data_IF_107377758561
#
_entry.id   IF_107377758561
#
_cell.length_a   1.000
_cell.length_b   1.000
_cell.length_c   1.000
_cell.angle_alpha   90.00
_cell.angle_beta   90.00
_cell.angle_gamma   90.00
#
_symmetry.space_group_name_H-M   'P 1'
#
loop_
_entity.id
_entity.type
_entity.pdbx_description
1 polymer ?
#
# COMPACT_ATOMS: atom_id res chain seq x y z
N UNK A 1 24.81 -14.55 -7.91
CA UNK A 1 24.34 -13.17 -7.30
C UNK A 1 22.97 -12.39 -8.36
N UNK A 2 23.26 -12.95 -10.25
CA UNK A 2 22.14 -12.41 -11.08
C UNK A 2 21.08 -12.86 -10.91
N UNK A 3 21.20 -14.47 -11.10
CA UNK A 3 20.07 -14.91 -10.61
C UNK A 3 18.51 -14.75 -9.68
N UNK A 4 18.99 -14.45 -8.33
CA UNK A 4 18.43 -13.51 -7.24
C UNK A 4 18.49 -12.28 -7.27
N UNK A 5 18.67 -11.30 -8.20
CA UNK A 5 18.17 -10.04 -8.70
C UNK A 5 17.52 -10.38 -9.77
N UNK A 6 17.15 -10.92 -10.76
CA UNK A 6 16.73 -11.47 -12.03
C UNK A 6 15.10 -11.77 -11.53
N UNK A 7 15.16 -12.83 -10.25
CA UNK A 7 14.11 -13.08 -9.58
C UNK A 7 12.85 -12.26 -8.83
N UNK A 8 14.08 -11.46 -8.23
CA UNK A 8 13.49 -10.09 -7.13
C UNK A 8 12.81 -9.27 -8.17
N UNK A 9 13.32 -8.65 -9.41
CA UNK A 9 13.18 -7.78 -10.24
C UNK A 9 11.89 -8.24 -10.87
N UNK A 10 11.70 -9.95 -11.23
CA UNK A 10 10.71 -10.41 -11.88
C UNK A 10 9.20 -10.84 -10.81
N UNK A 11 9.37 -10.96 -9.28
CA UNK A 11 8.60 -10.55 -8.62
C UNK A 11 7.92 -9.08 -8.07
N UNK A 12 8.80 -8.44 -7.92
CA UNK A 12 8.62 -6.88 -7.92
C UNK A 12 7.67 -6.91 -9.09
N UNK A 13 7.99 -6.56 -10.43
CA UNK A 13 7.12 -6.11 -11.57
C UNK A 13 5.90 -6.96 -11.28
N UNK A 14 5.83 -8.53 -10.91
CA UNK A 14 4.31 -8.39 -10.68
C UNK A 14 3.97 -8.15 -9.61
N UNK A 15 4.53 -7.77 -8.64
CA UNK A 15 3.57 -7.39 -7.47
C UNK A 15 3.15 -6.37 -8.11
N UNK A 16 3.80 -5.24 -8.22
CA UNK A 16 3.93 -3.49 -9.44
C UNK A 16 2.41 -3.76 -10.06
N UNK A 17 2.54 -4.62 -11.38
CA UNK A 17 1.24 -4.44 -12.11
C UNK A 17 0.34 -5.01 -11.57
N UNK A 18 -0.31 -5.64 -10.70
CA UNK A 18 -1.09 -6.55 -9.58
C UNK A 18 -1.95 -5.26 -9.00
N UNK A 19 -0.97 -4.43 -8.22
CA UNK A 19 -1.30 -3.67 -7.57
C UNK A 19 -1.80 -2.35 -8.29
N UNK A 20 -0.92 -1.84 -9.85
CA UNK A 20 -1.55 -0.86 -10.57
C UNK A 20 -2.79 -1.25 -11.29
N UNK A 21 -2.64 -2.77 -11.62
CA UNK A 21 -4.23 -3.03 -11.79
C UNK A 21 -5.71 -2.83 -11.79
N UNK A 22 -5.79 -2.66 -10.42
CA UNK A 22 -6.78 -2.25 -9.61
C UNK A 22 -6.48 -0.60 -8.62
N UNK A 23 -5.44 -0.24 -9.21
CA UNK A 23 -5.21 1.40 -8.97
C UNK A 23 -5.22 1.89 -7.18
N UNK A 24 -4.64 0.40 -6.88
CA UNK A 24 -4.31 0.02 -5.05
C UNK A 24 -2.64 0.54 -5.00
N UNK A 25 -2.73 1.89 -3.96
CA UNK A 25 -1.13 1.75 -3.43
C UNK A 25 -0.81 0.54 -2.49
N UNK A 26 -0.32 -0.16 -3.10
CA UNK A 26 0.18 -1.62 -3.08
C UNK A 26 1.20 -1.77 -1.86
N UNK A 27 1.60 -0.78 -1.15
CA UNK A 27 2.55 -0.97 -0.25
C UNK A 27 2.99 -2.12 0.46
N UNK A 28 1.95 -2.51 1.18
CA UNK A 28 2.08 -3.91 1.36
C UNK A 28 3.09 -5.08 1.15
N UNK A 29 2.83 -5.58 -0.32
CA UNK A 29 3.49 -6.60 -1.50
C UNK A 29 4.80 -6.42 -1.56
N UNK A 30 5.04 -4.69 -1.71
CA UNK A 30 6.20 -4.20 -1.88
C UNK A 30 7.65 -4.52 -0.85
N UNK A 31 6.67 -4.05 0.38
CA UNK A 31 7.75 -4.36 1.92
C UNK A 31 7.66 -5.89 2.25
N UNK A 32 6.47 -6.29 1.82
CA UNK A 32 6.80 -8.02 2.15
C UNK A 32 8.04 -8.71 1.14
N UNK A 33 8.26 -8.27 0.24
CA UNK A 33 8.96 -8.76 -0.96
C UNK A 33 10.52 -7.98 -0.27
N UNK A 34 10.79 -6.47 -0.24
CA UNK A 34 12.09 -6.46 0.23
C UNK A 34 12.72 -6.54 1.86
N UNK A 35 11.17 -7.46 2.19
CA UNK A 35 11.61 -7.64 3.85
C UNK A 35 12.74 -8.95 3.54
N UNK A 36 11.68 -9.85 2.32
CA UNK A 36 12.17 -11.29 2.27
C UNK A 36 13.79 -11.22 1.09
N UNK A 37 13.92 -10.53 1.01
CA UNK A 37 15.20 -10.13 0.60
C UNK A 37 16.01 -9.48 0.97
N UNK A 38 15.62 -9.22 2.13
CA UNK A 38 16.80 -8.64 3.53
C UNK A 38 17.11 -7.46 3.09
N UNK A 39 16.46 -6.39 2.65
CA UNK A 39 16.61 -4.97 2.33
C UNK A 39 16.42 -4.22 3.70
N UNK A 40 17.42 -2.98 3.78
CA UNK A 40 17.43 -2.42 5.38
C UNK A 40 15.89 -1.05 4.90
N UNK A 41 15.16 -1.48 6.39
CA UNK A 41 14.13 -0.38 6.81
C UNK A 41 14.63 0.79 6.13
N UNK A 42 15.27 1.25 5.95
CA UNK A 42 16.29 2.58 5.31
C UNK A 42 15.73 3.37 4.24
N UNK A 43 16.04 1.70 3.39
CA UNK A 43 15.62 2.48 2.03
C UNK A 43 14.06 1.48 1.60
N UNK A 44 13.45 0.47 2.63
CA UNK A 44 12.57 0.35 2.32
C UNK A 44 11.14 0.85 2.65
N UNK A 45 11.02 1.83 3.71
CA UNK A 45 10.09 2.81 4.14
C UNK A 45 10.13 3.54 2.42
N UNK A 46 11.12 4.55 2.18
CA UNK A 46 10.61 5.31 1.51
C UNK A 46 10.23 4.80 0.12
N UNK A 47 11.25 3.92 -0.58
CA UNK A 47 10.56 3.21 -1.66
C UNK A 47 9.08 2.84 -1.81
N UNK A 48 8.92 2.32 -0.38
CA UNK A 48 7.30 1.70 -0.42
C UNK A 48 6.32 2.91 -0.40
N UNK A 49 6.60 3.94 0.09
CA UNK A 49 5.92 5.63 0.17
C UNK A 49 5.88 6.02 -1.21
N UNK A 50 7.22 6.38 -1.92
CA UNK A 50 7.06 6.41 -3.01
C UNK A 50 6.58 6.15 -4.49
N UNK A 51 6.38 4.51 -3.87
CA UNK A 51 5.37 4.13 -5.35
C UNK A 51 3.74 3.69 -4.79
N UNK A 52 3.74 3.79 -3.11
CA UNK A 52 2.54 4.20 -3.31
C UNK A 52 1.76 5.55 -3.76
N UNK A 53 2.71 6.50 -3.47
CA UNK A 53 1.93 7.73 -4.35
C UNK A 53 1.97 7.91 -5.68
N UNK A 54 3.08 7.58 -6.40
CA UNK A 54 3.18 7.35 -8.08
C UNK A 54 1.87 6.48 -8.29
N UNK A 55 1.41 5.29 -7.94
CA UNK A 55 0.58 4.24 -8.21
C UNK A 55 -0.95 4.88 -7.98
N UNK A 56 -0.89 5.67 -6.58
CA UNK A 56 -2.47 6.20 -6.20
C UNK A 56 -2.57 7.68 -6.76
N UNK A 57 -1.60 8.20 -7.40
CA UNK A 57 -1.58 9.39 -7.85
C UNK A 57 -1.94 9.17 -9.41
N UNK A 58 -1.26 8.01 -10.28
CA UNK A 58 -2.19 7.51 -11.87
C UNK A 58 -3.43 7.24 -11.70
N UNK A 59 -3.53 6.65 -9.90
CA UNK A 59 -5.36 5.79 -10.15
C UNK A 59 -5.82 7.34 -10.12
N UNK A 60 -5.68 8.35 -9.47
CA UNK A 60 -6.07 9.43 -9.02
C UNK A 60 -6.67 9.96 -10.37
N UNK A 61 -5.57 10.19 -11.17
CA UNK A 61 -5.69 11.22 -12.03
C UNK A 61 -6.38 10.08 -13.38
N UNK A 62 -6.88 8.80 -13.76
CA UNK A 62 -7.83 8.85 -14.32
C UNK A 62 -9.37 8.39 -13.77
N UNK A 63 -9.00 9.08 -12.43
CA UNK A 63 -10.77 8.95 -11.61
C UNK A 63 -11.56 10.87 -12.02
N UNK A 64 -10.47 11.45 -11.92
CA UNK A 64 -10.51 12.72 -12.29
C UNK A 64 -10.95 13.13 -14.02
N UNK A 65 -10.06 12.70 -14.36
CA UNK A 65 -10.32 12.90 -16.54
C UNK A 65 -11.88 12.41 -16.19
N UNK A 66 -11.89 10.88 -15.18
CA UNK A 66 -13.33 10.09 -15.62
C UNK A 66 -14.69 10.90 -14.97
N UNK A 67 -14.23 12.10 -14.51
CA UNK A 67 -15.56 12.89 -13.61
C UNK A 67 -15.99 12.48 -12.62
N UNK A 68 -15.29 10.97 -12.35
CA UNK A 68 -15.86 10.41 -10.62
C UNK A 68 -15.15 11.34 -9.78
N UNK A 69 -14.69 12.63 -9.73
CA UNK A 69 -13.91 13.45 -8.78
C UNK A 69 -14.73 14.02 -7.83
N UNK A 70 -14.84 13.71 -5.88
CA UNK A 70 -15.73 14.13 -5.10
C UNK A 70 -14.70 15.10 -4.32
N UNK A 71 -14.57 16.38 -4.32
CA UNK A 71 -13.37 16.84 -3.56
C UNK A 71 -14.34 16.74 -2.38
N UNK A 72 -15.57 17.21 -1.62
CA UNK A 72 -15.97 16.54 -0.73
C UNK A 72 -15.16 15.87 0.53
N UNK A 73 -14.31 15.25 -0.36
CA UNK A 73 -14.11 13.56 0.24
C UNK A 73 -12.57 14.05 0.24
N UNK A 74 -12.09 14.34 -0.69
CA UNK A 74 -10.51 14.82 -0.51
C UNK A 74 -10.14 15.78 0.35
N UNK A 75 -10.97 16.99 1.08
CA UNK A 75 -9.87 17.56 2.03
C UNK A 75 -10.46 16.88 3.07
N UNK A 76 -11.27 15.78 4.09
CA UNK A 76 -11.10 15.10 4.64
C UNK A 76 -9.55 14.52 5.02
N UNK A 77 -9.68 13.80 3.66
CA UNK A 77 -8.58 12.77 3.13
C UNK A 77 -7.31 13.51 3.20
N UNK A 78 -6.86 14.78 2.73
CA UNK A 78 -5.84 15.24 2.46
C UNK A 78 -5.45 15.66 4.25
N UNK A 79 -6.01 16.08 5.02
CA UNK A 79 -6.11 16.85 6.11
C UNK A 79 -5.99 15.95 6.94
N UNK A 80 -6.44 14.68 7.09
CA UNK A 80 -6.26 13.45 8.13
C UNK A 80 -5.05 12.91 7.47
N UNK A 81 -4.57 12.30 6.02
CA UNK A 81 -3.57 11.32 5.66
C UNK A 81 -2.03 11.72 5.86
N UNK A 82 -2.24 13.44 5.77
CA UNK A 82 -0.98 14.00 5.40
C UNK A 82 0.09 13.96 6.68
N UNK A 83 -0.63 14.58 7.61
CA UNK A 83 0.06 15.13 8.94
C UNK A 83 0.00 13.54 10.06
N UNK A 84 -0.90 13.02 9.80
CA UNK A 84 -0.71 11.66 10.76
C UNK A 84 0.47 10.80 9.93
N UNK A 85 0.69 10.40 7.82
CA UNK A 85 2.01 10.22 8.04
C UNK A 85 3.07 10.80 7.61
N UNK A 86 2.79 11.65 8.29
CA UNK A 86 4.11 12.65 8.15
C UNK A 86 4.89 12.17 10.15
N UNK A 87 3.69 11.79 10.70
CA UNK A 87 4.10 12.06 11.98
C UNK A 87 4.71 10.45 12.25
N UNK A 88 3.51 9.09 11.02
CA UNK A 88 4.40 8.32 11.44
C UNK A 88 5.81 7.65 10.63
N UNK A 89 6.24 8.75 10.12
CA UNK A 89 7.60 8.83 8.87
C UNK A 89 8.60 8.98 9.99
N UNK A 90 8.05 10.12 11.15
CA UNK A 90 9.38 10.69 11.90
C UNK A 90 9.64 9.47 12.96
N UNK A 91 9.04 8.57 13.52
CA UNK A 91 8.90 7.77 14.79
C UNK A 91 10.11 6.89 14.07
N UNK A 92 11.12 7.24 15.38
CA UNK A 92 12.11 6.27 15.22
C UNK A 92 11.78 4.99 15.73
N UNK A 93 12.18 4.13 14.89
CA UNK A 93 12.30 2.34 14.72
C UNK A 93 13.00 1.62 14.62
N UNK A 94 13.84 1.18 15.46
CA UNK A 94 14.76 0.25 15.69
C UNK A 94 14.47 -0.76 14.48
N UNK A 95 15.68 -1.06 13.31
CA UNK A 95 15.09 -2.18 12.58
C UNK A 95 14.87 -3.26 12.64
N UNK A 96 14.94 -3.98 13.77
CA UNK A 96 14.54 -5.06 14.49
C UNK A 96 12.68 -5.07 14.90
N UNK A 97 12.60 -3.86 15.37
CA UNK A 97 11.23 -3.86 16.06
C UNK A 97 10.22 -3.45 14.47
N UNK A 98 11.27 -2.69 13.57
CA UNK A 98 10.27 -2.52 12.62
C UNK A 98 10.05 -3.68 11.36
N UNK A 99 11.01 -4.53 11.32
CA UNK A 99 10.84 -6.17 10.88
C UNK A 99 10.29 -6.65 11.40
N UNK A 100 10.03 -6.96 13.02
CA UNK A 100 8.80 -7.39 13.56
C UNK A 100 7.33 -7.44 13.44
N UNK A 101 6.87 -5.97 13.79
CA UNK A 101 5.82 -5.28 13.48
C UNK A 101 5.41 -5.32 12.11
N UNK A 102 6.31 -4.96 11.14
CA UNK A 102 6.07 -5.42 9.52
C UNK A 102 5.44 -6.75 9.20
N UNK A 103 6.05 -7.95 9.96
CA UNK A 103 5.78 -9.27 9.69
C UNK A 103 4.71 -9.33 10.40
N UNK A 104 3.92 -9.55 11.57
CA UNK A 104 3.27 -9.08 12.48
C UNK A 104 1.78 -8.79 11.40
N UNK A 105 1.74 -7.69 10.96
CA UNK A 105 0.63 -6.73 10.47
C UNK A 105 0.09 -7.63 8.84
N UNK A 106 1.49 -8.50 8.26
CA UNK A 106 1.35 -8.71 6.98
C UNK A 106 0.30 -10.39 7.35
N UNK A 107 1.18 -10.73 8.80
CA UNK A 107 0.33 -12.01 9.14
C UNK A 107 -1.09 -11.78 9.19
N UNK A 108 -1.55 -11.01 9.91
CA UNK A 108 -2.69 -9.71 10.78
C UNK A 108 -3.28 -9.98 9.20
N UNK A 109 -3.03 -9.71 8.31
CA UNK A 109 -3.56 -9.14 6.95
C UNK A 109 -4.17 -10.61 6.32
N UNK A 110 -3.59 -11.31 6.28
CA UNK A 110 -3.78 -12.50 5.46
C UNK A 110 -4.34 -13.31 6.29
N UNK A 111 -4.48 -13.42 7.51
CA UNK A 111 -5.39 -14.11 8.17
C UNK A 111 -7.02 -13.79 8.08
N UNK A 112 -6.82 -11.87 8.43
CA UNK A 112 -8.01 -11.32 8.07
C UNK A 112 -8.69 -11.67 6.67
N UNK A 113 -7.84 -11.52 5.87
CA UNK A 113 -8.60 -11.97 4.32
C UNK A 113 -9.15 -13.60 4.50
N UNK A 114 -8.54 -14.29 4.92
CA UNK A 114 -9.01 -15.77 4.62
C UNK A 114 -10.01 -16.04 5.36
N UNK A 115 -10.45 -14.90 6.50
CA UNK A 115 -11.64 -15.06 7.63
C UNK A 115 -12.65 -14.22 6.99
N UNK A 116 -12.67 -13.61 6.47
CA UNK A 116 -14.36 -12.61 5.83
C UNK A 116 -14.38 -13.07 4.48
N UNK A 117 -14.10 -13.99 3.68
CA UNK A 117 -14.38 -14.43 2.34
C UNK A 117 -16.20 -14.99 2.45
N UNK A 118 -16.67 -14.17 3.31
CA UNK A 118 -18.27 -14.42 3.14
C UNK A 118 -18.72 -13.10 2.68
N UNK A 119 -19.18 -13.77 1.23
CA UNK A 119 -20.21 -12.85 0.70
C UNK A 119 -21.15 -11.31 1.27
N UNK A 120 -19.97 -10.55 0.83
CA UNK A 120 -21.31 -9.21 1.17
C UNK A 120 -21.98 -8.68 0.01
N UNK A 121 -23.22 -9.19 -0.02
CA UNK A 121 -24.39 -8.92 -0.88
C UNK A 121 -24.21 -7.19 -1.00
N UNK A 122 -23.78 -6.50 -1.87
CA UNK A 122 -23.84 -5.80 -2.48
C UNK A 122 -25.02 -4.52 -1.55
N UNK A 123 -24.69 -4.15 0.01
CA UNK A 123 -25.67 -3.15 0.28
C UNK A 123 -25.92 -2.02 -0.62
N UNK A 124 -26.97 -1.86 -1.14
CA UNK A 124 -27.40 -0.46 -1.75
C UNK A 124 -27.23 0.82 -1.37
N UNK A 125 -26.66 1.85 -1.56
CA UNK A 125 -25.88 3.00 -1.29
C UNK A 125 -26.70 3.89 -0.23
N UNK A 126 -25.70 4.54 0.88
CA UNK A 126 -26.70 5.36 1.58
C UNK A 126 -27.30 6.79 0.60
N UNK A 127 -28.89 6.78 0.79
CA UNK A 127 -29.35 7.53 0.20
C UNK A 127 -28.78 9.68 0.38
N UNK A 128 -28.15 9.85 0.92
CA UNK A 128 -27.41 11.04 1.28
C UNK A 128 -25.71 11.21 1.20
N UNK A 129 -25.66 10.79 0.29
CA UNK A 129 -23.80 11.28 -0.72
C UNK A 129 -24.00 11.46 -1.66
#
# INVERSE_FOLDING_TARGET
>A
MDEILILYALCFFAVALLYASVGHGGASGYLALMALFGFAPMVMKPTALLLNLLVSFVAFLSFYKAQFFRPKLLWPLIFGSIPFSYLGAIIPLSDSWYKKMLALILLLSVFRLLMNQNNTSLKTEPKFW
#
